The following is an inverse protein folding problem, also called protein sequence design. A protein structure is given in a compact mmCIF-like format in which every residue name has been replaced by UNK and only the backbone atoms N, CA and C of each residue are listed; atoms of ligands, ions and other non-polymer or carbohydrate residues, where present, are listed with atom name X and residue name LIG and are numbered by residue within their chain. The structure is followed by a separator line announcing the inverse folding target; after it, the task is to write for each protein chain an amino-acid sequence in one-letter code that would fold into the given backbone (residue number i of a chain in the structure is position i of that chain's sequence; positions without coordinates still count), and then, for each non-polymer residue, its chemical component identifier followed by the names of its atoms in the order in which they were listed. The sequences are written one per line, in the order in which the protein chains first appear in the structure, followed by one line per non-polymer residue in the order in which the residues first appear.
data_IF_398833190652
#
_entry.id   IF_398833190652
#
_cell.length_a   1.000
_cell.length_b   1.000
_cell.length_c   1.000
_cell.angle_alpha   90.00
_cell.angle_beta   90.00
_cell.angle_gamma   90.00
#
_symmetry.space_group_name_H-M   'P 1'
#
loop_
_entity.id
_entity.type
_entity.pdbx_description
1 polymer ?
#
# COMPACT_ATOMS: atom_id res chain seq x y z
N UNK A 1 12.86 -15.15 0.61
CA UNK A 1 12.45 -15.54 1.53
C UNK A 1 11.02 -14.66 1.55
N UNK A 2 9.92 -14.96 1.45
CA UNK A 2 8.49 -14.02 1.10
C UNK A 2 8.67 -13.10 2.45
N UNK A 3 9.00 -12.07 2.59
CA UNK A 3 8.64 -10.93 4.14
C UNK A 3 7.23 -10.64 3.88
N UNK A 4 6.78 -10.07 3.04
CA UNK A 4 5.25 -9.18 2.92
C UNK A 4 4.02 -10.28 3.51
N UNK A 5 4.20 -11.18 3.59
CA UNK A 5 2.75 -12.26 4.49
C UNK A 5 3.08 -11.56 5.81
N UNK A 6 4.13 -11.44 6.69
CA UNK A 6 4.47 -11.07 7.88
C UNK A 6 3.75 -9.52 8.13
N UNK A 7 2.66 -9.78 8.78
CA UNK A 7 2.17 -8.15 9.58
C UNK A 7 3.13 -7.22 10.04
N UNK A 8 3.74 -7.86 10.91
CA UNK A 8 4.71 -6.64 11.70
C UNK A 8 5.92 -6.26 10.67
N UNK A 9 5.92 -7.31 10.04
CA UNK A 9 7.12 -6.87 9.10
C UNK A 9 6.38 -5.45 8.41
N UNK A 10 6.01 -6.02 7.41
CA UNK A 10 5.06 -5.28 6.51
C UNK A 10 4.24 -3.70 7.09
N UNK A 11 4.12 -3.59 8.24
CA UNK A 11 3.52 -2.90 9.23
C UNK A 11 4.80 -1.98 9.05
N UNK A 12 6.16 -2.61 9.75
CA UNK A 12 6.95 -1.99 9.90
C UNK A 12 7.62 -1.12 9.27
N UNK A 13 7.96 -1.97 7.97
CA UNK A 13 8.49 -0.99 6.92
C UNK A 13 7.30 -0.04 5.97
N UNK A 14 5.90 -0.10 6.35
CA UNK A 14 5.21 0.65 5.53
C UNK A 14 4.88 1.97 7.23
N UNK A 15 4.91 1.68 7.75
CA UNK A 15 4.37 2.48 8.80
C UNK A 15 5.68 3.33 10.12
N UNK A 16 6.43 2.03 10.02
CA UNK A 16 7.68 2.79 11.12
C UNK A 16 8.26 3.48 10.29
N UNK A 17 9.06 2.89 8.94
CA UNK A 17 10.45 2.90 7.95
C UNK A 17 9.22 4.15 6.87
N UNK A 18 8.34 4.17 6.79
CA UNK A 18 7.49 5.37 6.33
C UNK A 18 7.87 4.84 4.86
N UNK A 19 7.97 4.05 3.97
CA UNK A 19 8.55 3.30 3.07
C UNK A 19 7.25 3.11 1.98
N UNK A 20 7.57 3.29 0.42
CA UNK A 20 6.67 3.81 -0.48
C UNK A 20 5.72 1.96 -0.73
N UNK A 21 4.85 1.78 -1.00
CA UNK A 21 4.15 0.54 -1.42
C UNK A 21 5.07 -0.02 -2.58
N UNK A 22 5.04 0.54 -3.72
CA UNK A 22 6.00 0.44 -4.65
C UNK A 22 7.20 0.01 -4.22
N UNK A 23 8.34 0.67 -3.41
CA UNK A 23 9.58 0.50 -3.02
C UNK A 23 9.68 -1.53 -2.59
N UNK A 24 8.52 -1.42 -1.70
CA UNK A 24 8.26 -2.90 -0.89
C UNK A 24 8.17 -3.61 -2.07
N UNK A 25 7.11 -3.24 -2.59
CA UNK A 25 6.75 -4.14 -4.15
C UNK A 25 7.72 -4.37 -4.91
N UNK A 26 9.19 -4.05 -5.10
CA UNK A 26 9.89 -3.78 -5.99
C UNK A 26 10.99 -4.56 -5.25
N UNK A 27 11.16 -4.76 -3.71
CA UNK A 27 12.38 -5.38 -3.02
C UNK A 27 11.74 -7.15 -2.84
N UNK A 28 10.64 -6.86 -2.86
CA UNK A 28 10.26 -8.06 -2.86
C UNK A 28 9.53 -8.79 -4.25
N UNK A 29 10.22 -8.57 -5.30
CA UNK A 29 9.65 -8.70 -6.62
C UNK A 29 8.46 -8.69 -6.46
N UNK A 30 7.22 -8.25 -6.06
CA UNK A 30 5.72 -8.34 -6.64
C UNK A 30 5.18 -7.43 -7.34
N UNK A 31 4.06 -7.11 -7.48
CA UNK A 31 3.56 -6.10 -8.02
C UNK A 31 2.64 -5.22 -7.18
N UNK A 32 2.67 -3.69 -6.72
CA UNK A 32 2.06 -3.02 -5.90
C UNK A 32 0.43 -3.79 -5.08
N UNK A 33 0.18 -3.63 -6.12
CA UNK A 33 -1.37 -4.39 -6.04
C UNK A 33 -0.98 -5.17 -4.90
N UNK A 34 0.06 -6.61 -5.32
CA UNK A 34 -0.31 -7.61 -4.30
C UNK A 34 -0.18 -6.99 -2.80
N UNK A 35 0.90 -6.09 -2.75
CA UNK A 35 1.28 -5.39 -1.59
C UNK A 35 -0.31 -4.57 -0.98
N UNK A 36 -0.85 -4.04 -1.88
CA UNK A 36 -2.08 -3.00 -1.49
C UNK A 36 -3.09 -4.10 -1.03
N UNK A 37 -3.18 -5.74 -1.48
CA UNK A 37 -4.43 -6.18 -1.46
C UNK A 37 -4.31 -7.16 0.23
N UNK A 38 -2.50 -7.23 0.41
CA UNK A 38 -1.88 -7.27 1.96
C UNK A 38 -2.28 -6.75 3.38
N UNK A 39 -1.73 -5.47 2.71
CA UNK A 39 -2.04 -4.25 3.37
C UNK A 39 -3.75 -4.33 4.14
N UNK A 40 -4.44 -4.23 3.27
CA UNK A 40 -6.23 -4.31 3.37
C UNK A 40 -6.16 -5.27 3.44
N UNK A 41 -5.97 -6.43 3.63
CA UNK A 41 -6.52 -7.73 4.04
C UNK A 41 -5.85 -7.70 5.78
N UNK A 42 -5.30 -7.38 6.28
CA UNK A 42 -4.26 -7.00 7.53
C UNK A 42 -4.60 -5.75 7.73
N UNK A 43 -5.76 -4.75 7.04
CA UNK A 43 -6.27 -3.35 7.92
C UNK A 43 -5.27 -2.34 8.77
N UNK A 44 -3.78 -2.75 7.67
CA UNK A 44 -2.61 -1.91 8.13
C UNK A 44 -3.02 -0.49 7.32
N UNK A 45 -3.35 0.59 7.77
CA UNK A 45 -3.80 1.82 7.19
C UNK A 45 -2.83 2.68 7.52
N UNK A 46 -2.16 3.70 6.80
CA UNK A 46 -1.39 4.82 7.02
C UNK A 46 -2.21 5.94 6.97
N UNK A 47 -2.60 6.13 8.03
CA UNK A 47 -3.31 7.31 8.50
C UNK A 47 -2.38 8.73 7.80
N UNK A 48 -2.89 9.11 6.51
CA UNK A 48 -2.69 10.18 6.22
C UNK A 48 -3.67 11.00 6.45
N UNK A 49 -3.33 12.59 6.90
CA UNK A 49 -4.01 13.84 6.79
C UNK A 49 -5.07 13.85 5.45
N UNK A 50 -4.88 13.43 4.62
CA UNK A 50 -5.66 13.57 3.32
C UNK A 50 -6.96 12.49 3.08
N UNK A 51 -7.63 12.01 4.84
CA UNK A 51 -8.90 11.01 4.60
C UNK A 51 -9.70 12.12 3.68
N UNK A 52 -9.66 12.84 2.69
CA UNK A 52 -10.82 13.79 1.74
C UNK A 52 -10.91 13.07 0.23
N UNK A 53 -9.71 12.29 0.37
CA UNK A 53 -9.89 12.28 -1.51
C UNK A 53 -9.68 10.88 -1.93
N UNK A 54 -10.74 10.25 -1.50
CA UNK A 54 -10.94 9.14 -2.49
C UNK A 54 -12.76 8.25 -2.80
N UNK A 55 -13.30 10.09 -3.26
CA UNK A 55 -14.19 9.82 -3.87
C UNK A 55 -13.83 9.13 -5.51
N UNK A 56 -13.46 7.61 -5.89
CA UNK A 56 -12.80 7.26 -6.45
C UNK A 56 -13.53 7.41 -7.97
N UNK A 57 -14.60 8.29 -8.70
CA UNK A 57 -14.96 8.35 -9.50
C UNK A 57 -14.22 9.54 -10.50
N UNK A 58 -13.83 10.48 -9.76
CA UNK A 58 -13.33 11.62 -10.70
C UNK A 58 -12.11 11.26 -11.58
N UNK A 59 -11.45 10.19 -11.44
CA UNK A 59 -9.82 9.67 -12.10
C UNK A 59 -10.01 8.87 -13.19
N UNK A 60 -11.22 8.11 -13.38
CA UNK A 60 -11.53 7.45 -14.64
C UNK A 60 -12.27 8.54 -16.15
N UNK A 61 -12.26 9.47 -15.76
CA UNK A 61 -12.91 10.38 -16.99
C UNK A 61 -12.55 11.32 -17.47
N UNK A 62 -10.88 11.36 -17.38
CA UNK A 62 -10.28 12.17 -17.72
C UNK A 62 -8.90 11.55 -18.92
N UNK A 63 -9.39 10.63 -19.57
CA UNK A 63 -8.40 10.01 -20.96
C UNK A 63 -9.70 10.86 -21.83
N UNK A 64 -9.61 11.48 -22.18
CA UNK A 64 -10.08 12.87 -23.56
C UNK A 64 -9.15 12.10 -25.25
#
# INVERSE_FOLDING_TARGET
MIRYHNREWLYKEYITNNRKKSEIARDCNVSETTIKSWLNRMRIIKRNKDELYMDKDWLYQQHV
#
